data_IF_309924403001
#
_entry.id   IF_309924403001
#
_cell.length_a   1.000
_cell.length_b   1.000
_cell.length_c   1.000
_cell.angle_alpha   90.00
_cell.angle_beta   90.00
_cell.angle_gamma   90.00
#
_symmetry.space_group_name_H-M   'P 1'
#
loop_
_entity.id
_entity.type
_entity.pdbx_description
1 polymer ?
#
# COMPACT_ATOMS: atom_id res chain seq x y z
N UNK A 1 14.95 -33.95 -8.03
CA UNK A 1 13.85 -33.75 -6.70
C UNK A 1 12.74 -32.37 -6.63
N UNK A 2 11.93 -32.98 -6.94
CA UNK A 2 10.83 -32.15 -7.27
C UNK A 2 10.25 -31.16 -5.51
N UNK A 3 10.23 -30.17 -6.27
CA UNK A 3 10.19 -29.14 -5.32
C UNK A 3 8.47 -29.55 -4.83
N UNK A 4 7.72 -29.82 -3.63
CA UNK A 4 6.91 -30.15 -3.11
C UNK A 4 6.17 -28.94 -3.00
N UNK A 5 5.34 -28.27 -4.27
CA UNK A 5 4.71 -27.16 -3.75
C UNK A 5 3.80 -27.02 -2.89
N UNK A 6 3.43 -26.13 -1.59
CA UNK A 6 3.23 -26.35 -0.41
C UNK A 6 1.72 -25.90 -0.97
N UNK A 7 0.52 -26.63 -0.94
CA UNK A 7 -0.84 -26.46 -1.29
C UNK A 7 -1.20 -25.29 -0.06
N UNK A 8 -1.39 -24.21 -0.87
CA UNK A 8 -1.80 -23.07 -0.39
C UNK A 8 -3.44 -23.37 0.08
N UNK A 9 -3.69 -23.05 1.73
CA UNK A 9 -4.83 -22.91 2.17
C UNK A 9 -5.84 -21.72 0.91
N UNK A 10 -7.16 -22.27 0.55
CA UNK A 10 -8.02 -21.53 -0.10
C UNK A 10 -8.54 -20.86 0.62
N UNK A 11 -8.55 -20.38 2.04
CA UNK A 11 -9.12 -19.64 2.67
C UNK A 11 -8.56 -18.69 3.26
N UNK A 12 -6.97 -18.45 2.72
CA UNK A 12 -6.71 -17.34 3.40
C UNK A 12 -7.01 -15.45 3.19
N UNK A 13 -7.30 -14.84 4.02
CA UNK A 13 -8.29 -13.76 3.97
C UNK A 13 -6.78 -12.60 3.71
N UNK A 14 -7.09 -11.79 2.65
CA UNK A 14 -6.61 -10.34 2.87
C UNK A 14 -7.29 -9.44 3.87
N UNK A 15 -6.44 -9.72 5.29
CA UNK A 15 -6.59 -8.81 6.54
C UNK A 15 -6.88 -7.13 6.03
N UNK A 16 -5.71 -6.38 5.19
CA UNK A 16 -6.30 -4.80 4.71
C UNK A 16 -6.20 -5.04 3.42
N UNK A 17 -6.77 -4.22 3.02
CA UNK A 17 -6.41 -3.38 1.21
C UNK A 17 -6.75 -1.87 1.95
N UNK A 18 -5.00 -1.34 1.02
CA UNK A 18 -5.38 0.04 1.63
C UNK A 18 -5.00 0.32 0.17
N UNK A 19 -6.00 1.77 0.10
CA UNK A 19 -5.96 2.44 -1.64
C UNK A 19 -6.48 3.75 -1.45
N UNK A 20 -5.23 4.13 -1.59
CA UNK A 20 -5.15 6.00 -1.44
C UNK A 20 -5.45 6.63 -3.45
N UNK A 21 -6.28 7.23 -3.35
CA UNK A 21 -7.08 8.04 -4.31
C UNK A 21 -6.80 9.28 -4.56
N UNK A 22 -6.18 9.68 -5.66
CA UNK A 22 -5.79 11.25 -5.52
C UNK A 22 -6.97 12.18 -6.75
N UNK A 23 -7.72 11.17 -7.61
CA UNK A 23 -8.35 11.46 -8.96
C UNK A 23 -8.81 10.14 -9.48
N UNK A 24 -10.03 10.65 -10.37
CA UNK A 24 -10.60 9.32 -10.83
C UNK A 24 -11.39 8.37 -10.23
N UNK A 25 -12.62 8.58 -9.63
CA UNK A 25 -13.27 7.43 -8.47
C UNK A 25 -13.72 6.64 -9.75
N UNK A 26 -14.01 6.84 -11.12
CA UNK A 26 -14.17 5.53 -11.71
C UNK A 26 -13.16 4.46 -11.67
N UNK A 27 -11.91 5.05 -12.05
CA UNK A 27 -10.84 3.61 -11.82
C UNK A 27 -10.74 3.27 -10.36
N UNK A 28 -11.19 4.00 -9.42
CA UNK A 28 -11.51 2.91 -8.13
C UNK A 28 -12.29 1.94 -8.14
N UNK A 29 -13.31 2.32 -8.49
CA UNK A 29 -14.17 1.54 -8.29
C UNK A 29 -14.01 0.72 -9.61
N UNK A 30 -13.61 0.56 -10.66
CA UNK A 30 -12.97 -0.90 -11.68
C UNK A 30 -11.95 -1.47 -10.87
N UNK A 31 -11.63 -1.18 -9.89
CA UNK A 31 -9.56 -1.68 -8.99
C UNK A 31 -11.00 -2.40 -8.52
N UNK A 32 -12.07 -1.97 -7.89
CA UNK A 32 -12.68 -2.57 -6.50
C UNK A 32 -13.41 -3.59 -6.80
N UNK A 33 -14.36 -3.36 -8.31
CA UNK A 33 -14.96 -4.46 -9.12
C UNK A 33 -13.92 -5.65 -9.31
N UNK A 34 -13.22 -5.47 -9.50
CA UNK A 34 -11.87 -6.67 -9.76
C UNK A 34 -11.62 -7.73 -8.90
N UNK A 35 -11.42 -6.89 -7.92
CA UNK A 35 -11.48 -7.90 -6.43
C UNK A 35 -11.88 -9.48 -6.81
N UNK A 36 -11.45 -10.11 -6.86
CA UNK A 36 -11.88 -11.64 -6.66
C UNK A 36 -11.78 -12.43 -5.40
N UNK A 37 -11.18 -12.26 -4.52
CA UNK A 37 -10.46 -13.17 -3.48
C UNK A 37 -10.81 -12.07 -2.12
N UNK A 38 -11.52 -12.80 -1.08
CA UNK A 38 -11.46 -12.29 0.36
C UNK A 38 -10.95 -11.36 1.01
N UNK A 39 -11.05 -10.47 1.28
CA UNK A 39 -10.57 -8.71 2.00
C UNK A 39 -11.58 -8.05 3.04
N UNK A 40 -10.86 -8.85 4.30
CA UNK A 40 -11.86 -8.38 5.48
C UNK A 40 -12.10 -6.91 5.65
N UNK A 41 -11.02 -6.17 5.39
CA UNK A 41 -10.99 -4.78 5.84
C UNK A 41 -10.56 -3.95 4.18
N UNK A 42 -11.26 -3.05 3.60
CA UNK A 42 -10.67 -2.15 2.43
C UNK A 42 -10.93 -0.62 3.35
N UNK A 43 -10.06 -0.03 3.03
CA UNK A 43 -9.59 0.93 3.68
C UNK A 43 -9.10 2.26 2.49
N UNK A 44 -9.85 3.28 2.06
CA UNK A 44 -10.06 4.16 0.72
C UNK A 44 -9.16 5.18 1.75
N UNK A 45 -8.39 5.75 0.91
CA UNK A 45 -7.86 7.27 1.55
C UNK A 45 -8.23 8.60 0.22
N UNK A 46 -9.01 9.24 0.22
CA UNK A 46 -9.68 9.88 -0.57
C UNK A 46 -9.27 11.17 -0.69
N UNK A 47 -7.98 11.89 -1.50
CA UNK A 47 -7.16 12.61 -1.40
C UNK A 47 -7.60 13.80 -2.54
N UNK A 48 -8.66 13.69 -3.11
CA UNK A 48 -9.91 14.67 -3.58
C UNK A 48 -10.30 13.83 -5.01
N UNK A 49 -10.56 12.95 -4.93
CA UNK A 49 -11.18 11.87 -5.72
C UNK A 49 -12.89 12.08 -5.80
N UNK A 50 -13.86 12.61 -5.14
CA UNK A 50 -14.76 12.94 -4.62
C UNK A 50 -15.30 11.32 -4.21
N UNK A 51 -15.01 10.73 -4.20
CA UNK A 51 -15.12 9.21 -3.63
C UNK A 51 -16.93 9.16 -2.92
N UNK A 52 -17.44 8.44 -3.94
CA UNK A 52 -18.91 8.07 -2.88
C UNK A 52 -19.00 6.87 -2.57
N UNK A 53 -19.53 7.40 -0.82
CA UNK A 53 -19.49 6.38 0.44
C UNK A 53 -20.44 5.70 0.17
N UNK A 54 -21.91 6.29 -0.57
CA UNK A 54 -22.88 5.07 -1.21
C UNK A 54 -23.00 3.91 -2.38
N UNK A 55 -21.79 4.20 -3.15
CA UNK A 55 -21.49 3.77 -3.99
C UNK A 55 -20.12 2.48 -3.65
N UNK A 56 -19.08 3.37 -2.77
CA UNK A 56 -18.30 2.34 -2.35
C UNK A 56 -19.18 1.46 -1.45
N UNK A 57 -20.10 1.26 -0.79
CA UNK A 57 -20.44 0.45 0.08
C UNK A 57 -21.30 -0.98 -0.76
N UNK A 58 -22.05 -0.17 -1.84
CA UNK A 58 -22.28 -1.07 -2.92
C UNK A 58 -21.23 -2.29 -3.78
N UNK A 59 -20.34 -1.31 -4.00
CA UNK A 59 -18.99 -2.63 -4.96
C UNK A 59 -18.67 -3.54 -4.29
N UNK A 60 -19.04 -4.48 -5.10
CA UNK A 60 -18.44 -6.27 -4.43
C UNK A 60 -18.50 -6.70 -2.93
N UNK A 61 -19.76 -6.48 -2.65
CA UNK A 61 -20.12 -7.17 -1.34
C UNK A 61 -19.80 -8.58 -1.26
N UNK A 62 -19.62 -9.39 -2.08
CA UNK A 62 -19.29 -10.94 -1.53
C UNK A 62 -17.75 -11.11 -1.47
N UNK A 63 -16.52 -10.20 -1.81
CA UNK A 63 -15.57 -10.19 -1.43
C UNK A 63 -14.92 -9.32 -0.54
N UNK A 64 -15.57 -8.31 -0.49
CA UNK A 64 -14.78 -7.07 0.61
C UNK A 64 -15.89 -6.96 1.78
N UNK A 65 -15.41 -7.13 2.96
CA UNK A 65 -15.67 -7.40 3.92
C UNK A 65 -16.28 -5.29 4.24
N UNK A 66 -15.43 -5.44 5.54
CA UNK A 66 -15.52 -3.75 5.99
C UNK A 66 -15.00 -2.62 5.18
N UNK A 67 -15.88 -1.77 5.12
CA UNK A 67 -15.26 -0.13 4.42
C UNK A 67 -15.03 0.73 5.62
N UNK A 68 -13.73 1.07 4.87
CA UNK A 68 -13.60 2.73 5.59
C UNK A 68 -13.31 3.77 4.36
N UNK A 69 -14.08 4.86 4.58
CA UNK A 69 -13.17 5.86 3.38
C UNK A 69 -12.97 7.28 4.59
N UNK A 70 -11.76 7.77 3.97
CA UNK A 70 -11.20 8.64 5.20
C UNK A 70 -11.21 9.78 3.86
N UNK A 71 -11.82 10.93 3.85
CA UNK A 71 -11.94 11.67 2.85
C UNK A 71 -11.37 12.97 3.63
N UNK A 72 -9.69 13.35 2.91
CA UNK A 72 -9.08 14.17 3.34
C UNK A 72 -9.87 15.37 2.50
N UNK A 73 -9.16 16.37 3.63
CA UNK A 73 -9.49 17.90 3.05
C UNK A 73 -8.70 18.66 1.75
N UNK A 74 -7.39 18.01 2.55
CA UNK A 74 -6.32 17.90 1.12
C UNK A 74 -5.42 17.34 0.33
N UNK A 75 -4.54 16.80 -0.60
CA UNK A 75 -3.77 15.94 -0.87
C UNK A 75 -2.74 15.36 0.41
N UNK A 76 -2.62 14.32 1.03
CA UNK A 76 -1.77 13.88 2.09
C UNK A 76 -0.52 13.75 1.56
N UNK A 77 -0.38 13.01 -0.10
CA UNK A 77 0.61 12.60 -0.47
C UNK A 77 0.78 11.01 -0.56
N UNK A 78 1.42 10.54 -0.77
CA UNK A 78 1.01 8.95 -1.59
C UNK A 78 1.82 8.14 0.21
N UNK A 79 3.06 8.54 0.81
CA UNK A 79 3.75 8.37 1.56
C UNK A 79 2.57 8.14 2.98
N UNK A 80 2.08 9.73 3.16
CA UNK A 80 0.98 9.56 4.38
C UNK A 80 -0.13 8.80 4.13
N UNK A 81 -0.55 8.58 2.86
CA UNK A 81 -1.65 8.00 2.77
C UNK A 81 -1.33 6.57 2.82
N UNK A 82 -0.25 6.22 2.78
CA UNK A 82 -0.17 4.49 2.97
C UNK A 82 -0.09 4.76 4.45
N UNK A 83 0.88 5.60 5.20
CA UNK A 83 0.57 5.11 6.96
C UNK A 83 -0.30 5.75 7.47
N UNK A 84 -1.26 6.38 7.07
CA UNK A 84 -2.54 6.48 7.56
C UNK A 84 -3.23 5.34 7.82
N UNK A 85 -3.46 4.64 6.30
CA UNK A 85 -4.27 3.26 6.18
C UNK A 85 -3.17 2.07 7.16
N UNK A 86 -2.07 1.96 7.46
CA UNK A 86 -1.59 1.23 8.58
C UNK A 86 -1.94 1.69 9.93
N UNK A 87 -1.98 2.78 10.24
CA UNK A 87 -2.25 3.83 11.91
C UNK A 87 -3.21 3.16 11.96
N UNK A 88 -4.49 2.94 11.26
CA UNK A 88 -5.98 2.96 11.00
C UNK A 88 -6.49 1.65 11.46
N UNK A 89 -5.63 0.44 11.02
CA UNK A 89 -5.25 -0.69 11.25
C UNK A 89 -4.49 -1.37 11.81
N UNK A 90 -3.72 -1.22 13.25
CA UNK A 90 -2.89 -1.36 13.92
C UNK A 90 -3.04 -2.83 14.19
N UNK A 91 -4.06 -3.65 14.06
CA UNK A 91 -4.00 -5.04 14.47
C UNK A 91 -3.76 -6.01 13.32
N UNK A 92 -3.67 -5.44 12.25
CA UNK A 92 -2.83 -6.40 11.17
C UNK A 92 -2.51 -7.11 11.06
N UNK A 93 -2.25 -8.50 10.81
CA UNK A 93 -0.57 -8.91 10.76
C UNK A 93 0.20 -8.25 9.40
N UNK A 94 -0.54 -8.35 8.59
CA UNK A 94 -0.10 -7.42 7.32
C UNK A 94 -0.95 -6.88 6.07
N UNK A 95 -0.72 -5.37 5.66
CA UNK A 95 -1.57 -5.03 4.85
C UNK A 95 -1.06 -4.75 3.41
N UNK A 96 -2.23 -5.28 2.14
CA UNK A 96 -1.73 -5.18 0.86
C UNK A 96 -2.30 -3.36 0.58
N UNK A 97 -1.13 -2.78 -0.12
CA UNK A 97 -1.29 -1.66 -0.14
C UNK A 97 -1.32 -1.11 -1.87
N UNK A 98 -2.28 -0.95 -2.85
CA UNK A 98 -2.19 -1.25 -4.03
C UNK A 98 -2.48 0.75 -5.06
N UNK A 99 -1.90 0.91 -5.97
CA UNK A 99 -2.89 2.15 -6.15
C UNK A 99 -4.39 1.79 -6.88
N UNK A 100 -5.28 2.97 -6.71
CA UNK A 100 -6.43 3.00 -7.20
C UNK A 100 -6.66 2.35 -8.94
N UNK A 101 -5.26 2.85 -9.33
CA UNK A 101 -5.62 2.37 -11.04
C UNK A 101 -5.34 0.92 -11.27
N UNK A 102 -4.86 -0.30 -10.73
CA UNK A 102 -4.72 -1.27 -10.48
C UNK A 102 -5.76 -2.00 -11.08
N UNK A 103 -5.65 -2.67 -11.77
CA UNK A 103 -6.53 -4.07 -11.75
C UNK A 103 -6.25 -5.35 -11.63
N UNK A 104 -7.43 -6.21 -10.63
CA UNK A 104 -6.23 -7.79 -9.72
C UNK A 104 -6.97 -8.66 -10.99
N UNK A 105 -5.62 -9.00 -11.65
CA UNK A 105 -6.20 -10.53 -12.43
C UNK A 105 -6.31 -11.66 -11.38
N UNK A 106 -6.60 -12.74 -12.24
CA UNK A 106 -6.90 -14.18 -11.98
C UNK A 106 -5.43 -14.44 -11.12
N UNK A 107 -5.98 -15.09 -10.07
CA UNK A 107 -5.26 -15.94 -8.46
C UNK A 107 -4.49 -14.21 -8.12
N UNK A 108 -4.07 -13.13 -8.65
CA UNK A 108 -3.39 -12.00 -8.17
C UNK A 108 -3.68 -12.28 -6.61
N UNK A 109 -4.80 -11.76 -6.31
CA UNK A 109 -5.09 -11.84 -4.74
C UNK A 109 -5.00 -12.83 -4.16
N UNK A 110 -5.27 -14.09 -4.71
CA UNK A 110 -4.76 -15.19 -3.83
C UNK A 110 -3.66 -15.75 -3.68
N UNK A 111 -2.68 -14.92 -4.46
CA UNK A 111 -1.38 -15.29 -4.39
C UNK A 111 -0.34 -14.73 -3.15
N UNK A 112 -1.42 -13.14 -3.11
CA UNK A 112 -1.02 -12.33 -1.95
C UNK A 112 -1.86 -12.72 -1.31
N UNK A 113 -2.49 -13.37 -0.74
CA UNK A 113 -2.92 -13.49 0.41
C UNK A 113 -2.11 -14.98 1.15
N UNK A 114 -1.25 -15.72 0.41
CA UNK A 114 -0.57 -17.00 0.32
C UNK A 114 0.72 -16.48 0.63
N UNK A 115 1.10 -15.72 0.10
CA UNK A 115 2.68 -15.53 -0.03
C UNK A 115 3.05 -14.16 0.87
N UNK A 116 1.95 -13.15 1.32
CA UNK A 116 2.32 -12.35 2.15
C UNK A 116 2.59 -12.84 3.80
N UNK A 117 3.29 -12.12 4.39
CA UNK A 117 3.71 -12.32 5.93
C UNK A 117 3.84 -11.27 6.82
N UNK A 118 4.07 -11.64 8.23
CA UNK A 118 4.13 -10.55 8.84
C UNK A 118 5.54 -9.77 8.62
N UNK A 119 6.31 -10.97 8.52
CA UNK A 119 7.61 -10.83 8.05
C UNK A 119 8.58 -10.15 7.00
N UNK A 120 8.07 -10.01 5.87
CA UNK A 120 8.37 -9.87 4.67
C UNK A 120 7.62 -8.34 3.95
N UNK A 121 8.32 -7.73 3.10
CA UNK A 121 7.87 -6.61 2.10
C UNK A 121 7.33 -7.66 0.71
N UNK A 122 6.44 -7.55 0.32
CA UNK A 122 6.33 -8.86 -1.11
C UNK A 122 5.65 -7.42 -2.00
N UNK A 123 6.74 -7.64 -3.15
CA UNK A 123 5.77 -6.43 -4.33
C UNK A 123 5.39 -7.80 -5.26
N UNK A 124 4.75 -6.65 -6.16
CA UNK A 124 4.04 -7.27 -7.23
C UNK A 124 5.10 -7.68 -8.39
N UNK A 125 4.75 -8.41 -9.20
CA UNK A 125 5.56 -8.67 -10.49
C UNK A 125 5.21 -7.68 -11.81
N UNK A 126 4.16 -6.56 -11.45
CA UNK A 126 3.95 -5.68 -12.08
C UNK A 126 5.01 -4.31 -12.25
N UNK A 127 4.68 -3.70 -13.25
CA UNK A 127 5.64 -1.85 -13.78
C UNK A 127 4.60 -1.18 -13.47
N UNK A 128 4.93 0.09 -11.61
CA UNK A 128 6.44 -0.69 -11.17
C UNK A 128 5.71 -1.25 -9.88
N UNK A 129 6.89 -2.28 -9.63
CA UNK A 129 6.65 -3.33 -8.53
C UNK A 129 5.69 -2.90 -7.14
N UNK A 130 6.15 -1.27 -6.86
CA UNK A 130 5.28 -0.54 -6.13
C UNK A 130 3.81 -0.26 -6.12
N UNK A 131 3.54 -0.92 -7.55
CA UNK A 131 1.42 -0.44 -7.82
C UNK A 131 0.79 -1.26 -6.88
N UNK A 132 1.86 -2.63 -6.54
CA UNK A 132 0.62 -3.31 -5.51
C UNK A 132 1.92 -3.79 -4.63
N UNK A 133 1.65 -3.68 -3.16
CA UNK A 133 2.35 -4.89 -2.62
C UNK A 133 2.00 -4.88 -0.78
N UNK A 134 2.27 -5.97 -0.18
CA UNK A 134 2.31 -6.72 1.41
C UNK A 134 3.34 -6.04 2.22
N UNK A 135 2.98 -5.27 2.72
CA UNK A 135 4.36 -5.45 4.03
C UNK A 135 3.72 -5.63 5.92
N UNK A 136 4.64 -6.55 6.12
CA UNK A 136 3.84 -7.30 7.33
C UNK A 136 4.67 -6.30 8.84
N UNK A 137 3.46 -6.53 9.65
CA UNK A 137 3.61 -5.89 10.78
C UNK A 137 4.98 -5.95 11.23
N UNK A 138 6.40 -6.89 11.29
CA UNK A 138 7.10 -7.20 11.78
C UNK A 138 7.85 -6.40 10.96
N UNK A 139 7.90 -6.15 9.53
CA UNK A 139 8.27 -4.98 9.06
C UNK A 139 8.43 -3.69 8.99
N UNK A 140 7.06 -3.20 9.73
CA UNK A 140 6.45 -1.84 9.82
C UNK A 140 6.84 -1.85 11.42
N UNK A 141 7.18 -2.67 12.32
CA UNK A 141 7.99 -2.12 13.24
C UNK A 141 9.91 -2.07 13.57
N UNK A 142 10.12 -2.84 12.58
CA UNK A 142 11.34 -2.81 12.21
C UNK A 142 12.09 -1.61 11.54
N UNK A 143 11.50 -1.22 10.64
CA UNK A 143 11.84 -0.44 9.37
C UNK A 143 11.11 1.04 9.90
N UNK A 144 9.87 1.03 10.33
CA UNK A 144 9.17 2.02 10.92
C UNK A 144 8.20 2.02 9.76
N UNK A 145 7.36 3.60 9.76
CA UNK A 145 6.41 3.63 8.25
C UNK A 145 7.54 4.64 7.24
N UNK A 146 6.62 4.80 6.26
CA UNK A 146 7.17 5.61 5.26
C UNK A 146 7.28 7.14 5.74
N UNK A 147 8.41 7.85 4.61
CA UNK A 147 9.24 9.09 4.99
C UNK A 147 7.59 9.90 4.31
N UNK A 148 7.25 10.68 5.68
CA UNK A 148 6.22 11.49 5.22
C UNK A 148 6.36 13.25 4.35
N UNK A 149 7.79 13.24 4.51
CA UNK A 149 8.73 13.91 3.88
C UNK A 149 8.65 14.36 2.69
N UNK A 150 8.62 12.86 2.25
CA UNK A 150 8.85 12.49 0.37
C UNK A 150 7.35 12.93 -0.37
N UNK A 151 6.81 14.33 -0.33
CA UNK A 151 5.53 14.79 -0.35
C UNK A 151 5.36 15.60 -1.82
N UNK A 152 4.40 15.31 -2.57
CA UNK A 152 3.39 14.65 -2.83
C UNK A 152 3.44 13.24 -3.05
N UNK A 153 4.80 12.81 -3.63
CA UNK A 153 5.04 11.55 -4.64
C UNK A 153 6.67 11.43 -5.19
N UNK A 154 6.88 10.38 -5.23
CA UNK A 154 8.19 9.87 -5.81
C UNK A 154 9.06 9.44 -4.55
N UNK A 155 10.15 8.60 -4.89
CA UNK A 155 11.72 8.10 -3.66
C UNK A 155 10.27 7.56 -2.26
N UNK A 156 9.64 7.92 -2.32
CA UNK A 156 9.29 6.81 -0.63
C UNK A 156 9.25 5.13 -0.99
N UNK A 157 9.15 4.59 -2.16
CA UNK A 157 9.65 3.43 -2.19
C UNK A 157 11.08 3.15 -2.31
N UNK A 158 11.87 3.82 -2.95
CA UNK A 158 13.11 3.82 -2.58
C UNK A 158 13.96 4.01 -1.27
N UNK A 159 13.44 5.38 -0.88
CA UNK A 159 13.91 4.97 0.51
C UNK A 159 13.00 3.92 1.45
N UNK A 160 12.15 3.73 1.48
CA UNK A 160 11.58 2.42 2.43
C UNK A 160 12.63 1.38 2.02
N UNK A 161 12.89 0.78 0.92
CA UNK A 161 13.33 -0.29 0.24
C UNK A 161 14.85 -0.03 0.58
N UNK A 162 15.51 0.91 0.53
CA UNK A 162 16.64 1.15 1.36
C UNK A 162 16.84 0.87 2.74
N UNK A 163 15.93 1.02 3.42
CA UNK A 163 15.87 1.08 4.90
C UNK A 163 15.74 -0.47 5.24
N UNK A 164 14.54 -1.47 4.42
CA UNK A 164 14.68 -2.46 4.43
C UNK A 164 16.11 -3.40 4.05
N UNK A 165 16.68 -3.49 3.38
CA UNK A 165 18.01 -3.61 3.11
C UNK A 165 19.40 -3.49 4.02
N UNK A 166 19.13 -2.36 4.54
CA UNK A 166 20.22 -1.68 5.72
C UNK A 166 19.82 -2.55 6.73
N UNK A 167 18.64 -2.53 7.06
CA UNK A 167 18.26 -3.39 8.39
C UNK A 167 17.88 -4.65 8.31
N UNK A 168 18.08 -5.41 7.04
CA UNK A 168 18.64 -6.87 6.92
C UNK A 168 16.83 -7.39 6.63
N UNK A 169 15.94 -6.76 6.47
CA UNK A 169 14.09 -7.00 6.07
C UNK A 169 14.09 -8.12 4.74
N UNK A 170 13.71 -8.50 4.93
CA UNK A 170 13.04 -9.80 3.47
C UNK A 170 12.38 -8.90 2.55
N UNK A 171 12.96 -8.29 1.54
CA UNK A 171 12.19 -8.09 0.13
C UNK A 171 12.16 -9.30 -0.46
N UNK A 172 10.77 -9.75 -0.98
CA UNK A 172 10.59 -10.73 -2.09
C UNK A 172 9.86 -9.74 -3.34
N UNK A 173 10.57 -9.87 -4.36
CA UNK A 173 9.78 -9.48 -5.39
C UNK A 173 9.12 -10.80 -6.18
N UNK A 174 8.25 -10.23 -6.59
CA UNK A 174 7.26 -11.86 -6.82
C UNK A 174 7.30 -11.56 -8.36
N UNK A 175 6.43 -12.62 -8.82
CA UNK A 175 6.07 -12.80 -9.96
C UNK A 175 4.49 -12.66 -10.25
N UNK A 176 4.06 -12.09 -9.12
CA UNK A 176 2.07 -11.88 -8.93
C UNK A 176 1.92 -10.48 -9.85
N UNK A 177 1.49 -11.14 -10.90
CA UNK A 177 0.90 -10.03 -12.22
C UNK A 177 -0.32 -9.01 -11.48
N UNK A 178 -0.21 -7.81 -12.30
CA UNK A 178 -1.22 -7.17 -11.90
C UNK A 178 -1.03 -6.20 -13.13
N UNK A 179 -2.44 -5.77 -13.42
CA UNK A 179 -2.97 -4.83 -14.83
C UNK A 179 -2.58 -3.55 -13.99
N UNK A 180 -1.83 -2.74 -14.02
CA UNK A 180 -1.58 -1.39 -13.67
C UNK A 180 -2.03 -0.07 -14.84
N UNK A 181 -2.99 0.48 -14.95
CA UNK A 181 -3.04 1.56 -15.82
C UNK A 181 -2.31 2.66 -15.36
N UNK A 182 -0.32 2.54 -15.81
CA UNK A 182 0.28 3.39 -15.45
C UNK A 182 -0.23 4.68 -15.71
N UNK A 183 0.37 5.93 -14.74
CA UNK A 183 0.08 7.52 -15.03
C UNK A 183 -1.57 7.85 -14.99
N UNK A 184 -2.54 6.79 -14.60
CA UNK A 184 -3.68 7.73 -14.46
C UNK A 184 -3.78 9.07 -13.46
N UNK A 185 -2.92 9.35 -13.03
CA UNK A 185 -3.19 10.44 -11.91
C UNK A 185 -2.45 11.63 -12.62
N UNK A 186 -1.34 11.22 -13.71
CA UNK A 186 -0.44 12.52 -14.68
C UNK A 186 -1.44 12.41 -15.45
N UNK A 187 -2.07 12.06 -16.33
CA UNK A 187 -3.21 12.23 -17.16
C UNK A 187 -4.54 13.38 -16.18
N UNK A 188 -4.71 13.28 -15.36
CA UNK A 188 -5.61 13.86 -14.81
C UNK A 188 -4.79 15.41 -14.10
N UNK A 189 -4.08 15.59 -14.81
CA UNK A 189 -3.42 17.27 -14.46
C UNK A 189 -2.24 17.25 -13.38
N UNK A 190 -2.26 16.20 -12.74
CA UNK A 190 -1.46 16.20 -11.65
C UNK A 190 0.56 16.17 -12.40
N UNK A 191 0.84 16.62 -13.24
CA UNK A 191 1.94 16.33 -13.57
C UNK A 191 3.29 16.98 -13.11
N UNK A 192 2.29 18.40 -13.35
CA UNK A 192 3.40 19.49 -12.67
C UNK A 192 3.74 19.34 -11.91
N UNK A 193 2.60 19.13 -10.88
CA UNK A 193 3.23 18.88 -9.12
C UNK A 193 3.73 17.80 -8.86
N UNK A 194 3.89 17.19 -9.43
CA UNK A 194 4.56 15.71 -9.42
C UNK A 194 5.62 15.62 -9.87
N UNK A 195 6.25 16.09 -10.97
CA UNK A 195 7.37 16.54 -11.52
C UNK A 195 8.25 17.87 -10.37
N UNK A 196 8.06 19.07 -9.74
CA UNK A 196 8.00 19.86 -9.00
C UNK A 196 8.82 19.58 -7.83
N UNK A 197 8.13 18.21 -7.66
CA UNK A 197 8.19 17.15 -5.97
C UNK A 197 9.86 16.08 -6.31
N UNK A 198 9.98 15.90 -7.78
CA UNK A 198 11.04 15.05 -8.09
C UNK A 198 12.51 14.76 -7.39
N UNK A 199 12.23 16.19 -7.80
CA UNK A 199 13.72 16.43 -7.51
C UNK A 199 14.14 17.12 -5.79
N UNK A 200 13.32 17.45 -5.20
CA UNK A 200 13.39 17.74 -3.75
C UNK A 200 13.47 16.56 -3.21
N UNK A 201 12.19 15.65 -3.71
CA UNK A 201 12.35 14.40 -2.91
C UNK A 201 13.35 13.65 -3.11
N UNK A 202 14.08 13.08 -4.48
CA UNK A 202 15.41 12.81 -4.45
C UNK A 202 16.62 12.93 -4.09
N UNK A 203 16.41 14.53 -3.61
CA UNK A 203 17.68 15.24 -2.39
C UNK A 203 17.50 14.78 -1.23
N UNK A 204 16.09 14.83 -0.67
CA UNK A 204 15.70 14.52 0.49
C UNK A 204 16.05 12.80 0.62
N UNK A 205 16.37 11.86 0.32
CA UNK A 205 16.26 10.77 0.41
C UNK A 205 17.99 10.41 -0.07
N UNK A 206 18.61 11.35 -1.35
CA UNK A 206 20.22 10.79 -0.77
C UNK A 206 20.59 11.36 0.21
N UNK A 207 19.84 12.53 0.70
CA UNK A 207 21.00 13.35 2.07
C UNK A 207 20.71 12.07 3.50
N UNK A 208 19.17 11.91 3.58
CA UNK A 208 19.15 11.18 4.69
C UNK A 208 19.69 9.58 4.45
N UNK A 209 19.78 9.13 3.27
CA UNK A 209 20.93 7.63 3.15
C UNK A 209 21.93 8.22 3.51
N UNK A 210 23.07 9.31 2.97
CA UNK A 210 24.14 9.75 3.62
C UNK A 210 24.52 9.95 4.98
N UNK A 211 23.33 10.29 5.92
CA UNK A 211 23.47 10.36 7.06
C UNK A 211 23.27 8.77 7.82
N UNK A 212 22.86 7.81 7.13
CA UNK A 212 22.10 6.36 7.44
C UNK A 212 20.95 6.96 8.61
N UNK A 213 20.08 7.60 8.20
CA UNK A 213 19.09 8.27 9.04
C UNK A 213 17.66 7.43 8.60
N UNK A 214 17.37 6.51 10.05
CA UNK A 214 16.21 5.47 9.19
C UNK A 214 15.31 5.63 10.28
N UNK A 215 15.22 6.98 11.35
CA UNK A 215 14.29 7.46 11.67
C UNK A 215 13.00 8.04 10.62
N UNK A 216 11.58 7.92 11.19
CA UNK A 216 10.50 8.10 10.64
C UNK A 216 9.38 8.85 11.47
N UNK A 217 10.18 9.63 12.38
CA UNK A 217 9.38 9.67 13.58
C UNK A 217 9.08 8.97 14.89
N UNK A 218 7.98 9.52 15.76
CA UNK A 218 7.90 8.42 17.03
C UNK A 218 7.22 7.84 16.96
N UNK A 219 5.96 7.46 15.78
CA UNK A 219 5.08 6.64 15.96
C UNK A 219 5.91 5.18 15.86
N UNK A 220 5.07 4.21 16.93
CA UNK A 220 5.35 2.69 17.01
C UNK A 220 3.93 1.89 16.66
N UNK A 221 4.29 0.87 15.88
CA UNK A 221 3.07 -0.09 16.10
C UNK A 221 2.89 -1.13 17.59
N UNK A 222 4.12 -1.25 18.18
CA UNK A 222 4.11 -1.74 19.58
C UNK A 222 3.08 -0.47 20.39
N UNK A 223 3.65 0.10 20.66
CA UNK A 223 3.08 1.81 21.39
C UNK A 223 1.57 1.89 21.26
N UNK A 224 1.18 1.87 19.72
CA UNK A 224 -0.07 1.92 19.31
C UNK A 224 -1.10 0.65 20.27
N UNK A 225 -0.82 -0.68 19.84
CA UNK A 225 -1.32 -1.70 20.58
C UNK A 225 -1.41 -1.97 21.80
N UNK A 226 -0.20 -1.45 22.77
CA UNK A 226 -0.37 -1.31 24.02
C UNK A 226 -0.89 -0.18 24.80
N UNK A 227 -1.83 0.51 23.73
CA UNK A 227 -2.62 1.85 23.97
C UNK A 227 -3.82 1.81 23.47
N UNK A 228 -4.26 0.49 23.13
CA UNK A 228 -5.63 0.47 22.60
C UNK A 228 -6.59 -0.27 23.58
N UNK A 229 -7.69 0.39 23.44
CA UNK A 229 -8.88 0.11 25.13
C UNK A 229 -10.07 -0.72 24.41
N UNK A 230 -9.78 -1.47 23.51
CA UNK A 230 -10.17 -2.30 23.02
C UNK A 230 -10.82 -3.64 24.04
#
# INVERSE_FOLDING_TARGET
MGAVLATVPSDAVIPVLIVPVLADAERLYEMIRSINHPVDTLVVIDNGAPVSRHRLNELNRTHVGRRYLLQMPSNLGVATSWNLGIKATPFAPWWLVANFDVIWLIESLERFAAEAGPDRLLLSGGAPPWCAFAIGEQVVSKVGLFDEGLHPAYWEDIDYRRRCDALGVQVVESDIDVFHSNSSTLAAGYHRQNLRSFAPNAERATLRAARGDMSNGEWSLEARRALSWD
#
